data_IF_684006038307
#
_entry.id   IF_684006038307
#
_cell.length_a   1.000
_cell.length_b   1.000
_cell.length_c   1.000
_cell.angle_alpha   90.00
_cell.angle_beta   90.00
_cell.angle_gamma   90.00
#
_symmetry.space_group_name_H-M   'P 1'
#
loop_
_entity.id
_entity.type
_entity.pdbx_description
1 polymer ?
#
# COMPACT_ATOMS: atom_id res chain seq x y z
N UNK A 1 4.88 -13.63 16.47
CA UNK A 1 4.22 -14.03 15.37
C UNK A 1 4.93 -14.23 14.00
N UNK A 2 5.73 -15.53 14.11
CA UNK A 2 6.59 -15.13 12.85
C UNK A 2 6.78 -16.90 12.20
N UNK A 3 5.99 -17.34 12.82
CA UNK A 3 5.35 -19.11 12.37
C UNK A 3 3.96 -19.01 12.77
N UNK A 4 2.81 -18.79 12.05
CA UNK A 4 1.44 -19.38 12.18
C UNK A 4 1.90 -21.08 11.69
N UNK A 5 0.97 -21.90 12.48
CA UNK A 5 0.73 -23.14 12.10
C UNK A 5 0.76 -23.97 10.60
N UNK A 6 0.01 -22.98 10.06
CA UNK A 6 -0.41 -22.97 8.30
C UNK A 6 1.40 -22.69 7.64
N UNK A 7 1.88 -21.79 8.06
CA UNK A 7 3.56 -21.85 7.06
C UNK A 7 4.59 -23.29 7.58
N UNK A 8 4.12 -23.72 9.37
CA UNK A 8 4.73 -24.72 9.73
C UNK A 8 4.51 -26.29 8.68
N UNK A 9 3.33 -26.29 8.42
CA UNK A 9 2.74 -27.37 7.12
C UNK A 9 3.50 -27.28 6.07
N UNK A 10 3.56 -26.01 5.56
CA UNK A 10 4.10 -25.68 3.96
C UNK A 10 5.85 -26.11 4.10
N UNK A 11 6.50 -25.74 5.47
CA UNK A 11 7.98 -25.85 5.84
C UNK A 11 7.49 -27.72 5.55
N UNK A 12 7.31 -28.22 6.06
CA UNK A 12 7.53 -29.48 6.60
C UNK A 12 6.87 -30.30 4.90
N UNK A 13 6.00 -30.13 4.16
CA UNK A 13 5.87 -30.40 3.24
C UNK A 13 6.91 -30.50 2.10
N UNK A 14 7.38 -29.29 2.24
CA UNK A 14 8.42 -28.85 0.98
C UNK A 14 9.56 -29.16 1.22
N UNK A 15 9.97 -29.66 2.70
CA UNK A 15 11.02 -30.54 3.39
C UNK A 15 11.01 -31.28 3.10
N UNK A 16 9.73 -32.24 3.25
CA UNK A 16 9.30 -33.63 2.60
C UNK A 16 10.07 -34.29 1.24
N UNK A 17 9.64 -33.08 0.15
CA UNK A 17 9.54 -33.02 -0.88
C UNK A 17 10.79 -32.39 -1.33
N UNK A 18 12.19 -31.63 -0.82
CA UNK A 18 13.08 -31.73 -1.21
C UNK A 18 13.79 -32.56 -0.58
N UNK A 19 13.68 -33.08 0.52
CA UNK A 19 14.51 -34.57 1.47
C UNK A 19 14.14 -35.88 0.40
N UNK A 20 12.99 -36.43 -0.11
CA UNK A 20 12.64 -37.15 -0.87
C UNK A 20 13.18 -36.86 -2.59
N UNK A 21 13.40 -35.54 -2.96
CA UNK A 21 14.15 -34.89 -4.27
C UNK A 21 15.52 -35.00 -4.04
N UNK A 22 15.97 -34.78 -3.22
CA UNK A 22 17.76 -34.98 -3.00
C UNK A 22 18.13 -36.37 -2.90
N UNK A 23 17.52 -37.15 -2.29
CA UNK A 23 17.60 -39.12 -1.87
C UNK A 23 17.60 -39.14 -3.58
N UNK A 24 16.74 -39.02 -4.08
CA UNK A 24 16.35 -39.71 -5.47
C UNK A 24 17.42 -38.95 -6.07
N UNK A 25 17.74 -38.10 -6.12
CA UNK A 25 19.24 -37.01 -7.18
C UNK A 25 20.38 -37.58 -6.79
N UNK A 26 20.62 -38.12 -5.46
CA UNK A 26 22.08 -38.43 -4.60
C UNK A 26 22.01 -40.27 -5.29
N UNK A 27 21.16 -40.75 -5.43
CA UNK A 27 20.85 -42.54 -6.23
C UNK A 27 21.52 -42.11 -7.66
N UNK A 28 20.89 -41.53 -8.34
CA UNK A 28 20.58 -41.31 -9.68
C UNK A 28 22.33 -40.29 -10.11
N UNK A 29 22.93 -39.68 -9.00
CA UNK A 29 24.11 -38.88 -9.33
C UNK A 29 24.99 -39.88 -9.05
N UNK A 30 24.95 -41.14 -8.51
CA UNK A 30 25.91 -42.27 -7.91
C UNK A 30 25.70 -43.18 -8.89
N UNK A 31 25.15 -43.30 -9.88
CA UNK A 31 25.01 -44.32 -11.46
C UNK A 31 26.26 -43.88 -12.28
N UNK A 32 26.64 -44.89 -12.73
CA UNK A 32 28.21 -44.95 -13.66
C UNK A 32 28.20 -43.64 -14.52
N UNK A 33 27.00 -43.22 -15.38
CA UNK A 33 27.13 -42.07 -16.11
C UNK A 33 26.63 -41.03 -15.60
N UNK A 34 27.15 -40.75 -14.17
CA UNK A 34 26.88 -39.57 -14.13
C UNK A 34 25.55 -38.57 -14.16
N UNK A 35 25.20 -37.72 -13.42
CA UNK A 35 24.04 -36.66 -13.50
C UNK A 35 24.35 -35.82 -14.34
N UNK A 36 23.55 -35.36 -15.37
CA UNK A 36 23.12 -34.52 -16.85
C UNK A 36 21.79 -34.65 -16.76
N UNK A 37 21.28 -32.88 -17.23
CA UNK A 37 19.67 -32.80 -17.51
C UNK A 37 19.50 -33.23 -18.49
N UNK A 38 20.03 -33.71 -19.31
CA UNK A 38 19.40 -34.31 -20.97
C UNK A 38 19.07 -35.96 -20.97
N UNK A 39 19.65 -36.04 -19.79
CA UNK A 39 18.93 -37.57 -19.06
C UNK A 39 17.60 -37.72 -18.38
N UNK A 40 16.79 -39.09 -19.22
CA UNK A 40 15.42 -39.17 -19.04
C UNK A 40 15.28 -38.30 -17.14
N UNK A 41 16.01 -39.02 -16.22
CA UNK A 41 15.94 -38.29 -14.23
C UNK A 41 15.85 -36.92 -14.61
N UNK A 42 17.02 -36.70 -15.44
CA UNK A 42 17.59 -35.11 -15.13
C UNK A 42 16.20 -34.11 -15.66
N UNK A 43 16.06 -34.95 -16.94
CA UNK A 43 14.56 -34.07 -17.25
C UNK A 43 13.34 -34.02 -16.67
N UNK A 44 12.92 -35.51 -15.86
CA UNK A 44 11.78 -35.37 -14.99
C UNK A 44 12.40 -34.43 -14.00
N UNK A 45 13.18 -33.83 -13.08
CA UNK A 45 13.47 -33.10 -12.55
C UNK A 45 13.37 -31.65 -12.84
N UNK A 46 13.58 -31.39 -14.14
CA UNK A 46 13.33 -30.30 -15.36
C UNK A 46 11.76 -30.07 -15.22
N UNK A 47 11.14 -30.97 -15.79
CA UNK A 47 9.65 -30.83 -15.39
C UNK A 47 9.13 -30.55 -14.42
N UNK A 48 9.52 -31.07 -12.96
CA UNK A 48 8.78 -31.11 -12.26
C UNK A 48 9.04 -29.44 -11.53
N UNK A 49 10.48 -29.23 -11.35
CA UNK A 49 10.84 -27.71 -11.13
C UNK A 49 9.98 -26.39 -11.97
N UNK A 50 9.86 -26.57 -13.24
CA UNK A 50 8.98 -25.85 -14.20
C UNK A 50 7.57 -25.92 -13.63
N UNK A 51 6.89 -27.11 -13.23
CA UNK A 51 5.68 -27.08 -12.92
C UNK A 51 5.34 -26.14 -11.43
N UNK A 52 6.50 -26.27 -10.57
CA UNK A 52 6.19 -25.51 -9.35
C UNK A 52 6.31 -24.13 -9.79
N UNK A 53 7.14 -23.61 -11.17
CA UNK A 53 7.65 -22.26 -11.19
C UNK A 53 6.39 -21.55 -11.94
N UNK A 54 5.79 -22.67 -12.58
CA UNK A 54 4.35 -22.15 -13.71
C UNK A 54 3.27 -22.16 -12.58
N UNK A 55 2.87 -23.03 -11.41
CA UNK A 55 2.26 -22.28 -10.01
C UNK A 55 2.83 -21.08 -9.21
N UNK A 56 3.60 -21.04 -9.60
CA UNK A 56 4.27 -19.50 -8.86
C UNK A 56 3.89 -18.31 -9.73
N UNK A 57 3.92 -18.69 -11.01
CA UNK A 57 3.44 -17.60 -12.05
C UNK A 57 1.95 -17.52 -12.17
N UNK A 58 1.41 -18.32 -11.87
CA UNK A 58 -0.32 -18.46 -12.07
C UNK A 58 -1.16 -17.73 -10.94
N UNK A 59 -0.41 -17.17 -9.77
CA UNK A 59 -0.78 -16.24 -9.10
C UNK A 59 -1.08 -15.17 -9.35
N UNK A 60 0.08 -14.48 -10.28
CA UNK A 60 -0.18 -13.54 -11.08
C UNK A 60 -1.38 -13.16 -12.21
N UNK A 61 -1.41 -14.42 -12.92
CA UNK A 61 -2.90 -14.40 -13.52
C UNK A 61 -3.89 -14.47 -12.87
N UNK A 62 -4.41 -15.28 -11.73
CA UNK A 62 -5.19 -15.24 -10.72
C UNK A 62 -5.46 -13.60 -10.28
N UNK A 63 -4.89 -13.00 -10.21
CA UNK A 63 -5.03 -11.92 -9.40
C UNK A 63 -5.94 -10.93 -10.28
N UNK A 64 -5.80 -11.18 -11.72
CA UNK A 64 -6.21 -10.56 -12.64
C UNK A 64 -7.83 -11.31 -13.08
N UNK A 65 -8.36 -12.16 -12.66
CA UNK A 65 -9.48 -13.06 -12.71
C UNK A 65 -9.91 -13.18 -11.52
N UNK A 66 -10.87 -12.27 -11.10
CA UNK A 66 -11.61 -12.61 -9.47
C UNK A 66 -12.60 -13.29 -9.39
N UNK A 67 -13.29 -14.39 -10.66
CA UNK A 67 -14.49 -15.24 -10.90
C UNK A 67 -13.94 -16.17 -10.36
N UNK A 68 -12.22 -16.48 -10.35
CA UNK A 68 -11.99 -17.66 -9.96
C UNK A 68 -11.81 -18.06 -8.33
N UNK A 69 -12.82 -18.73 -8.01
CA UNK A 69 -13.06 -19.06 -6.46
C UNK A 69 -11.78 -20.56 -6.04
N UNK A 70 -10.73 -21.06 -6.73
CA UNK A 70 -10.22 -22.21 -6.58
C UNK A 70 -8.96 -21.75 -5.77
N UNK A 71 -8.96 -21.91 -4.02
CA UNK A 71 -8.13 -21.46 -2.38
C UNK A 71 -7.95 -20.61 -2.66
N UNK A 72 -7.83 -20.11 -0.94
CA UNK A 72 -7.80 -19.02 -0.46
C UNK A 72 -6.35 -18.28 -0.79
N UNK A 73 -6.50 -16.35 -0.69
CA UNK A 73 -5.87 -16.04 -1.19
C UNK A 73 -4.26 -16.37 -0.16
N UNK A 74 -4.16 -16.62 0.96
CA UNK A 74 -3.20 -17.09 1.64
C UNK A 74 -2.47 -18.28 1.42
N UNK A 75 -3.28 -19.09 0.54
CA UNK A 75 -2.93 -20.62 0.16
C UNK A 75 -1.64 -20.52 -1.12
N UNK A 76 -2.32 -19.33 -2.14
CA UNK A 76 -1.87 -19.03 -3.11
C UNK A 76 -0.19 -18.42 -2.96
N UNK A 77 -0.75 -17.44 -1.56
CA UNK A 77 1.09 -16.44 -1.95
C UNK A 77 1.86 -17.42 -0.87
N UNK A 78 1.21 -18.37 0.26
CA UNK A 78 2.16 -19.47 0.62
C UNK A 78 2.50 -20.60 -0.43
N UNK A 79 2.06 -21.30 -0.82
CA UNK A 79 2.61 -21.81 -2.34
C UNK A 79 3.34 -21.00 -3.37
N UNK A 80 3.27 -19.76 -3.51
CA UNK A 80 3.97 -19.29 -4.63
C UNK A 80 5.63 -19.11 -4.00
N UNK A 81 5.63 -18.88 -2.49
CA UNK A 81 6.66 -18.57 -1.57
C UNK A 81 7.79 -20.00 -1.88
N UNK A 82 6.84 -21.21 -0.97
CA UNK A 82 7.50 -22.14 -0.73
C UNK A 82 7.68 -23.12 -2.02
N UNK A 83 7.05 -23.51 -3.19
CA UNK A 83 6.96 -24.00 -4.29
C UNK A 83 8.33 -23.44 -5.10
N UNK A 84 7.97 -21.74 -4.81
CA UNK A 84 9.20 -21.14 -5.93
C UNK A 84 10.18 -21.15 -5.10
N UNK A 85 10.73 -21.37 -3.67
CA UNK A 85 11.72 -21.78 -3.46
C UNK A 85 12.21 -23.11 -3.72
N UNK A 86 11.26 -24.21 -3.80
CA UNK A 86 11.59 -25.62 -3.85
C UNK A 86 12.06 -25.41 -5.15
N UNK A 87 11.64 -25.09 -5.91
CA UNK A 87 11.66 -25.12 -7.68
C UNK A 87 13.01 -25.09 -8.27
N UNK A 88 13.93 -23.59 -7.40
CA UNK A 88 15.15 -23.71 -7.44
C UNK A 88 15.97 -25.01 -7.46
N UNK A 89 15.61 -25.75 -5.98
CA UNK A 89 16.55 -27.45 -5.91
C UNK A 89 16.38 -27.69 -7.16
N UNK A 90 14.81 -28.43 -7.99
CA UNK A 90 14.59 -29.37 -8.45
C UNK A 90 15.49 -28.68 -10.31
N UNK A 91 15.69 -27.56 -10.03
CA UNK A 91 16.15 -27.01 -11.50
C UNK A 91 17.78 -27.12 -11.01
N UNK A 92 18.31 -27.22 -9.82
CA UNK A 92 19.59 -27.61 -9.40
C UNK A 92 19.77 -28.85 -10.69
N UNK A 93 18.88 -29.86 -9.42
CA UNK A 93 19.17 -31.45 -9.67
C UNK A 93 18.96 -31.31 -11.36
N UNK A 94 18.03 -30.90 -11.84
CA UNK A 94 18.10 -31.10 -13.55
C UNK A 94 19.38 -30.21 -14.16
N UNK A 95 20.11 -29.21 -13.94
CA UNK A 95 21.09 -28.80 -14.36
C UNK A 95 22.59 -29.98 -13.82
N UNK A 96 22.24 -30.79 -12.90
CA UNK A 96 23.45 -31.43 -12.44
C UNK A 96 24.28 -30.94 -11.44
N UNK A 97 23.91 -29.52 -10.88
CA UNK A 97 24.90 -28.16 -10.54
C UNK A 97 25.24 -28.06 -11.60
N UNK A 98 25.31 -27.64 -12.61
CA UNK A 98 26.53 -26.81 -13.89
C UNK A 98 25.49 -25.91 -14.31
N UNK A 99 26.67 -24.92 -14.31
CA UNK A 99 26.20 -23.63 -14.61
C UNK A 99 25.42 -23.11 -16.10
N UNK A 100 26.40 -24.33 -17.15
CA UNK A 100 25.63 -24.20 -18.21
C UNK A 100 25.74 -23.17 -19.43
N UNK A 101 25.59 -22.97 -20.53
CA UNK A 101 26.05 -21.77 -21.20
C UNK A 101 25.62 -20.56 -20.94
N UNK A 102 25.33 -19.51 -21.79
CA UNK A 102 24.68 -18.02 -21.88
C UNK A 102 23.41 -18.13 -21.46
N UNK A 103 22.34 -18.79 -22.02
CA UNK A 103 21.08 -18.69 -21.32
C UNK A 103 20.79 -19.27 -19.94
N UNK A 104 21.68 -20.54 -19.67
CA UNK A 104 21.54 -20.73 -18.49
C UNK A 104 22.04 -19.87 -17.52
N UNK A 105 23.20 -19.62 -17.80
CA UNK A 105 23.60 -18.27 -16.57
C UNK A 105 22.56 -17.27 -16.41
N UNK A 106 22.16 -16.93 -17.64
CA UNK A 106 20.69 -15.74 -17.86
C UNK A 106 19.60 -16.30 -16.87
N UNK A 107 19.16 -17.60 -16.42
CA UNK A 107 18.27 -18.00 -16.14
C UNK A 107 18.84 -18.20 -14.55
N UNK A 108 20.09 -18.74 -14.52
CA UNK A 108 20.48 -18.38 -13.10
C UNK A 108 20.80 -17.31 -12.65
N UNK A 109 20.67 -16.02 -13.08
CA UNK A 109 21.29 -14.58 -12.58
C UNK A 109 19.81 -14.12 -12.48
N UNK A 110 18.00 -14.26 -13.74
CA UNK A 110 16.96 -14.03 -13.94
C UNK A 110 16.45 -14.46 -12.28
N UNK A 111 16.71 -15.70 -11.67
CA UNK A 111 16.06 -16.43 -11.12
C UNK A 111 16.61 -16.00 -9.60
N UNK A 112 18.16 -15.85 -9.52
CA UNK A 112 18.39 -14.75 -8.18
C UNK A 112 17.54 -13.95 -7.77
N UNK A 113 18.04 -13.01 -9.01
CA UNK A 113 17.02 -11.52 -8.81
C UNK A 113 15.65 -11.08 -8.65
N UNK A 114 14.96 -12.64 -9.01
CA UNK A 114 13.40 -12.81 -7.90
C UNK A 114 13.23 -13.17 -6.71
N UNK A 115 14.24 -14.41 -6.61
CA UNK A 115 14.54 -14.32 -5.04
C UNK A 115 14.88 -13.45 -4.22
N UNK A 116 15.43 -12.26 -4.20
CA UNK A 116 16.24 -11.18 -3.78
C UNK A 116 15.12 -10.35 -3.92
N UNK A 117 14.70 -10.33 -4.54
CA UNK A 117 13.31 -9.30 -4.97
C UNK A 117 12.26 -9.66 -3.74
N UNK A 118 11.86 -11.17 -4.28
CA UNK A 118 11.03 -11.61 -3.36
C UNK A 118 10.94 -11.54 -1.49
N UNK A 119 12.06 -11.78 -1.38
CA UNK A 119 12.56 -11.46 0.18
C UNK A 119 12.19 -10.20 0.66
N UNK A 120 12.45 -8.92 -0.25
CA UNK A 120 12.10 -7.37 -0.08
C UNK A 120 10.73 -7.73 -0.23
N UNK A 121 9.99 -8.31 -0.80
CA UNK A 121 8.43 -8.48 -0.57
C UNK A 121 7.94 -9.23 -0.12
N UNK A 122 8.20 -9.84 0.72
CA UNK A 122 8.22 -10.71 2.33
C UNK A 122 8.33 -9.53 3.51
N UNK A 123 9.48 -8.89 2.91
CA UNK A 123 9.80 -7.73 4.19
C UNK A 123 8.87 -6.84 4.35
N UNK A 124 8.38 -6.09 3.11
CA UNK A 124 7.29 -5.41 2.77
C UNK A 124 6.14 -5.75 3.77
N UNK A 125 5.86 -7.32 3.23
CA UNK A 125 4.09 -7.25 3.30
C UNK A 125 4.59 -7.71 5.05
N UNK A 126 5.50 -8.05 5.94
CA UNK A 126 6.02 -8.47 7.47
C UNK A 126 5.64 -7.34 7.79
N UNK A 127 6.24 -5.89 7.40
CA UNK A 127 6.16 -4.47 7.92
C UNK A 127 4.71 -4.01 7.72
N UNK A 128 3.86 -3.87 6.64
CA UNK A 128 3.36 -2.98 6.34
C UNK A 128 1.76 -3.18 7.27
N UNK A 129 1.54 -4.40 7.52
CA UNK A 129 0.22 -4.54 8.71
C UNK A 129 0.75 -4.21 9.83
N UNK A 130 2.05 -4.02 10.48
CA UNK A 130 2.53 -4.23 11.71
C UNK A 130 2.75 -2.57 12.03
N UNK A 131 3.32 -1.26 10.91
CA UNK A 131 2.80 0.08 10.53
C UNK A 131 1.61 0.22 10.71
N UNK A 132 0.89 -0.12 9.43
CA UNK A 132 -0.81 -0.12 9.59
C UNK A 132 -1.53 0.08 11.27
N UNK A 133 -1.69 -1.26 11.55
CA UNK A 133 -2.62 -1.78 12.56
C UNK A 133 -2.08 -1.03 13.98
N UNK A 134 -0.80 -0.68 14.04
CA UNK A 134 -0.14 0.18 15.32
C UNK A 134 -0.40 1.25 15.59
N UNK A 135 -0.70 2.22 13.85
CA UNK A 135 -0.95 3.25 14.01
C UNK A 135 -1.78 3.77 13.03
N UNK A 136 -2.53 2.88 12.34
CA UNK A 136 -3.45 4.17 11.62
C UNK A 136 -4.80 2.63 11.56
N UNK A 137 -5.51 2.52 12.78
CA UNK A 137 -6.76 1.96 12.93
C UNK A 137 -7.70 1.91 11.77
N UNK A 138 -7.40 2.57 10.58
CA UNK A 138 -8.40 3.30 10.12
C UNK A 138 -8.20 2.50 8.40
N UNK A 139 -9.31 1.63 7.76
CA UNK A 139 -9.74 1.20 6.64
C UNK A 139 -9.31 2.62 5.41
N UNK A 140 -8.46 3.22 5.15
CA UNK A 140 -8.39 4.62 4.47
C UNK A 140 -8.45 4.30 2.73
N UNK A 141 -8.88 4.23 2.31
CA UNK A 141 -8.76 3.73 0.64
C UNK A 141 -7.93 5.23 -0.09
N UNK A 142 -6.61 4.92 -0.43
CA UNK A 142 -5.66 5.93 -1.33
C UNK A 142 -6.13 6.75 -2.30
N UNK A 143 -7.53 5.99 -2.65
CA UNK A 143 -8.24 6.85 -3.41
C UNK A 143 -9.29 7.79 -3.20
N UNK A 144 -9.79 8.10 -1.64
CA UNK A 144 -10.17 8.47 -0.90
C UNK A 144 -9.33 9.99 -0.46
N UNK A 145 -8.01 9.56 -0.38
CA UNK A 145 -7.30 10.59 0.27
C UNK A 145 -7.01 12.48 0.01
N UNK A 146 -7.84 12.71 -1.46
CA UNK A 146 -8.03 14.01 -1.94
C UNK A 146 -8.71 14.44 -0.90
N UNK A 147 -10.12 13.76 -0.96
CA UNK A 147 -11.16 14.04 -0.19
C UNK A 147 -11.14 14.30 1.04
N UNK A 148 -10.07 13.10 2.23
CA UNK A 148 -10.07 13.43 3.41
C UNK A 148 -9.33 14.59 3.70
N UNK A 149 -8.22 15.02 3.29
CA UNK A 149 -6.78 16.13 3.05
C UNK A 149 -8.63 17.34 3.18
N UNK A 150 -9.42 17.58 2.19
CA UNK A 150 -10.36 18.35 1.99
C UNK A 150 -10.85 18.56 2.95
N UNK A 151 -11.76 17.21 3.80
CA UNK A 151 -12.75 17.25 5.11
C UNK A 151 -11.83 17.94 6.16
N UNK A 152 -10.72 17.41 6.12
CA UNK A 152 -9.89 18.11 7.49
C UNK A 152 -9.15 19.21 7.44
N UNK A 153 -9.38 20.47 5.97
CA UNK A 153 -9.04 21.40 5.81
C UNK A 153 -10.62 22.05 6.48
N UNK A 154 -11.42 21.53 5.48
CA UNK A 154 -12.66 22.40 5.83
C UNK A 154 -13.20 22.19 7.42
N UNK A 155 -12.84 21.32 7.89
CA UNK A 155 -13.16 21.19 9.16
C UNK A 155 -12.19 22.30 10.44
N UNK A 156 -10.90 22.33 9.95
CA UNK A 156 -9.82 22.97 10.75
C UNK A 156 -10.31 24.56 10.22
N UNK A 157 -10.68 24.61 9.08
CA UNK A 157 -10.88 26.44 8.79
C UNK A 157 -12.30 26.32 10.08
N UNK A 158 -13.06 25.77 9.61
CA UNK A 158 -14.32 26.18 10.70
C UNK A 158 -13.83 26.84 12.40
N UNK A 159 -13.25 25.62 12.85
CA UNK A 159 -12.91 25.57 14.40
C UNK A 159 -11.81 27.02 13.96
N UNK A 160 -10.72 27.11 13.39
CA UNK A 160 -10.56 28.52 13.45
C UNK A 160 -11.28 29.60 13.46
N UNK A 161 -11.91 29.62 12.44
CA UNK A 161 -12.88 30.61 12.23
C UNK A 161 -13.73 31.27 13.32
N UNK A 162 -14.41 30.24 14.08
CA UNK A 162 -15.06 30.22 14.93
C UNK A 162 -14.05 31.16 16.43
N UNK A 163 -13.08 30.93 16.20
CA UNK A 163 -12.17 31.34 17.28
C UNK A 163 -11.33 32.77 16.77
N UNK A 164 -10.99 32.42 15.14
CA UNK A 164 -10.22 34.14 15.17
C UNK A 164 -10.85 34.84 14.00
N UNK A 165 -12.37 34.76 13.61
CA UNK A 165 -12.76 35.17 12.43
C UNK A 165 -12.43 34.82 11.21
N UNK A 166 -13.31 35.59 9.98
CA UNK A 166 -13.64 34.78 8.76
C UNK A 166 -11.63 34.58 8.34
N UNK A 167 -11.85 33.98 7.10
CA UNK A 167 -10.79 33.82 6.89
C UNK A 167 -10.49 34.15 5.18
N UNK A 168 -9.44 34.89 5.26
CA UNK A 168 -9.19 35.19 3.76
C UNK A 168 -8.11 34.25 2.89
N UNK A 169 -8.68 33.38 2.20
CA UNK A 169 -8.01 31.91 1.19
C UNK A 169 -8.39 31.66 0.05
N UNK A 170 -8.43 31.37 -0.68
CA UNK A 170 -8.57 30.03 -1.52
C UNK A 170 -9.05 28.79 -0.78
N UNK A 171 -9.97 28.40 -1.05
CA UNK A 171 -10.82 27.39 -0.24
C UNK A 171 -11.34 26.21 -1.31
N UNK A 172 -11.00 26.45 -2.44
CA UNK A 172 -11.73 25.34 -3.57
C UNK A 172 -11.59 23.78 -3.27
N UNK A 173 -10.51 23.43 -2.82
CA UNK A 173 -10.39 22.14 -2.16
C UNK A 173 -11.08 21.37 -1.00
N UNK A 174 -11.22 22.36 0.02
CA UNK A 174 -12.08 22.31 0.85
C UNK A 174 -13.34 22.53 0.70
N UNK A 175 -13.95 23.31 -0.55
CA UNK A 175 -15.56 23.69 -0.77
C UNK A 175 -15.62 22.07 -1.35
N UNK A 176 -14.98 21.50 -2.38
CA UNK A 176 -15.21 20.43 -2.49
C UNK A 176 -15.33 19.19 -1.66
N UNK A 177 -15.76 19.36 -0.34
CA UNK A 177 -16.06 18.35 0.49
C UNK A 177 -16.79 18.85 1.76
N UNK A 178 -16.78 20.09 1.81
CA UNK A 178 -17.94 20.53 2.58
C UNK A 178 -19.29 20.19 2.37
N UNK A 179 -19.86 20.14 1.57
CA UNK A 179 -21.54 19.68 1.18
C UNK A 179 -21.05 18.56 2.34
N UNK A 180 -20.49 17.41 1.60
CA UNK A 180 -20.00 16.23 2.06
C UNK A 180 -20.07 16.27 3.78
N UNK A 181 -18.91 16.84 4.18
CA UNK A 181 -19.04 17.03 5.36
C UNK A 181 -20.30 17.52 6.74
N UNK A 182 -20.64 18.80 6.01
CA UNK A 182 -21.89 19.21 6.69
C UNK A 182 -23.01 18.37 6.38
N UNK A 183 -23.39 17.68 5.72
CA UNK A 183 -24.40 16.13 5.71
C UNK A 183 -23.69 15.50 6.45
N UNK A 184 -22.48 14.93 6.30
CA UNK A 184 -22.37 13.73 7.53
C UNK A 184 -22.38 14.32 9.26
N UNK A 185 -22.43 15.55 9.41
CA UNK A 185 -22.21 16.21 11.09
C UNK A 185 -23.69 16.16 11.11
N UNK A 186 -24.47 16.55 9.70
CA UNK A 186 -26.16 16.61 10.28
C UNK A 186 -26.31 18.25 10.69
N UNK A 187 -25.38 19.08 9.63
CA UNK A 187 -25.34 20.34 10.01
C UNK A 187 -26.74 21.24 8.96
N UNK A 188 -26.76 20.50 7.89
CA UNK A 188 -27.75 21.04 6.34
C UNK A 188 -28.89 20.05 7.28
N UNK A 189 -30.03 21.43 7.30
CA UNK A 189 -30.95 21.02 7.63
C UNK A 189 -32.10 21.59 6.01
N UNK A 190 -31.41 22.60 5.63
CA UNK A 190 -32.03 23.34 4.39
C UNK A 190 -30.90 23.45 3.54
N UNK A 191 -30.94 23.51 1.96
CA UNK A 191 -30.31 23.91 1.25
C UNK A 191 -29.07 24.97 1.15
N UNK A 192 -29.81 26.18 1.85
CA UNK A 192 -29.16 27.50 1.61
C UNK A 192 -28.54 27.28 3.14
N UNK A 193 -28.09 26.54 3.85
CA UNK A 193 -27.31 26.61 5.29
C UNK A 193 -26.16 26.33 5.08
N UNK A 194 -25.53 25.56 3.56
CA UNK A 194 -24.12 25.40 3.30
C UNK A 194 -23.39 26.32 3.22
N UNK A 195 -24.35 27.45 2.27
CA UNK A 195 -23.95 28.83 1.32
C UNK A 195 -23.68 29.46 3.17
N UNK A 196 -24.66 29.77 4.09
CA UNK A 196 -24.64 30.37 5.51
C UNK A 196 -23.07 29.67 5.99
N UNK A 197 -23.11 28.63 6.05
CA UNK A 197 -21.36 27.83 6.89
C UNK A 197 -20.61 28.26 6.22
N UNK A 198 -20.01 28.16 4.81
CA UNK A 198 -19.18 28.98 3.86
C UNK A 198 -19.42 30.49 4.20
N UNK A 199 -20.02 30.99 4.19
CA UNK A 199 -19.71 32.36 4.55
C UNK A 199 -19.43 32.87 5.95
N UNK A 200 -19.86 32.15 6.52
CA UNK A 200 -19.06 32.36 8.28
C UNK A 200 -17.84 32.05 8.24
N UNK A 201 -17.28 31.16 7.68
CA UNK A 201 -15.82 30.34 7.46
C UNK A 201 -14.83 31.27 6.87
N UNK A 202 -15.88 31.98 5.85
CA UNK A 202 -14.52 32.43 4.04
C UNK A 202 -14.57 33.87 3.94
N UNK A 203 -14.32 34.91 4.05
CA UNK A 203 -14.41 36.25 3.53
C UNK A 203 -14.92 36.54 2.06
N UNK A 204 -14.27 35.80 0.80
CA UNK A 204 -14.58 35.43 -0.15
C UNK A 204 -15.38 34.22 -0.70
N UNK A 205 -16.59 34.23 0.36
CA UNK A 205 -17.06 32.97 0.14
C UNK A 205 -18.04 33.16 -1.26
N UNK A 206 -18.35 34.70 -1.44
CA UNK A 206 -19.61 34.96 -3.05
C UNK A 206 -18.89 34.98 -4.04
N UNK A 207 -17.29 34.80 -4.24
CA UNK A 207 -16.53 34.63 -4.98
C UNK A 207 -16.12 33.10 -5.51
N UNK A 208 -16.38 32.36 -4.67
CA UNK A 208 -15.84 30.84 -4.59
C UNK A 208 -17.42 30.22 -4.86
N UNK A 209 -17.44 30.53 -5.92
CA UNK A 209 -18.70 30.17 -6.51
C UNK A 209 -18.09 28.69 -7.55
N UNK A 210 -19.02 27.25 -6.95
CA UNK A 210 -18.82 26.46 -7.71
C UNK A 210 -18.78 26.53 -9.00
N UNK A 211 -18.11 27.11 -9.54
CA UNK A 211 -18.18 27.18 -11.56
C UNK A 211 -17.99 25.58 -11.93
N UNK A 212 -18.91 25.59 -12.76
CA UNK A 212 -19.60 24.55 -13.76
C UNK A 212 -18.38 23.72 -14.11
N UNK A 213 -17.28 23.61 -14.02
CA UNK A 213 -16.26 22.88 -14.15
C UNK A 213 -15.63 22.00 -13.74
N UNK A 214 -16.11 20.88 -13.13
CA UNK A 214 -15.97 19.78 -12.71
C UNK A 214 -15.81 18.77 -13.54
N UNK A 215 -14.62 17.84 -13.70
CA UNK A 215 -14.43 17.39 -14.74
C UNK A 215 -15.39 15.94 -14.47
N UNK A 216 -16.30 15.16 -14.84
CA UNK A 216 -17.53 14.61 -14.67
C UNK A 216 -16.78 13.68 -13.34
N UNK A 217 -17.70 13.22 -11.72
CA UNK A 217 -17.69 13.01 -11.08
C UNK A 217 -17.19 11.67 -11.23
N UNK A 218 -15.96 11.28 -10.95
CA UNK A 218 -15.60 9.12 -11.16
C UNK A 218 -16.80 8.79 -10.68
N UNK A 219 -17.54 7.93 -11.22
CA UNK A 219 -18.87 7.52 -10.88
C UNK A 219 -18.45 6.59 -9.98
N UNK A 220 -18.69 7.02 -8.77
CA UNK A 220 -18.08 5.21 -7.93
C UNK A 220 -18.39 3.67 -8.06
N UNK A 221 -17.28 3.36 -8.41
CA UNK A 221 -16.90 2.45 -9.08
C UNK A 221 -17.10 1.05 -7.88
N UNK A 222 -18.47 0.78 -8.32
CA UNK A 222 -18.74 -0.49 -7.23
C UNK A 222 -19.02 -1.02 -6.32
N UNK A 223 -20.12 -1.38 -5.68
CA UNK A 223 -20.57 -1.72 -4.29
C UNK A 223 -19.62 -2.45 -3.49
N UNK A 224 -19.15 -2.11 -2.85
CA UNK A 224 -18.51 -2.66 -1.56
C UNK A 224 -18.52 -1.84 -0.13
N UNK A 225 -19.36 -2.30 0.91
CA UNK A 225 -19.55 -1.91 2.36
C UNK A 225 -18.19 -1.56 3.11
N UNK A 226 -17.65 -0.31 2.69
CA UNK A 226 -17.14 0.35 4.07
C UNK A 226 -17.51 1.41 4.40
N UNK A 227 -18.25 1.80 5.30
CA UNK A 227 -18.64 2.97 5.93
C UNK A 227 -17.55 3.91 5.64
N UNK A 228 -17.39 5.13 5.02
CA UNK A 228 -16.31 6.13 5.26
C UNK A 228 -16.48 6.41 6.25
N UNK A 229 -14.88 6.44 6.92
CA UNK A 229 -14.39 6.59 8.33
C UNK A 229 -15.59 6.68 9.70
N UNK A 230 -16.52 5.66 10.17
CA UNK A 230 -17.21 5.97 10.98
C UNK A 230 -16.68 7.21 12.05
N UNK A 231 -15.17 7.53 12.29
CA UNK A 231 -14.73 8.58 12.76
C UNK A 231 -14.68 10.29 12.79
N UNK A 232 -14.70 9.81 11.25
CA UNK A 232 -15.25 11.54 10.62
C UNK A 232 -15.81 11.85 11.21
N UNK A 233 -17.39 11.28 11.28
CA UNK A 233 -18.50 11.51 12.37
C UNK A 233 -18.62 11.24 13.50
N UNK A 234 -17.23 10.92 14.46
CA UNK A 234 -17.36 10.43 15.99
C UNK A 234 -16.56 11.46 16.53
N UNK A 235 -16.20 12.48 15.56
CA UNK A 235 -15.20 13.24 16.68
C UNK A 235 -15.47 14.95 16.48
N UNK A 236 -15.60 15.28 17.55
CA UNK A 236 -15.71 16.62 18.32
C UNK A 236 -17.58 16.77 18.13
N UNK A 237 -18.20 16.37 19.31
CA UNK A 237 -19.61 17.14 19.86
C UNK A 237 -18.90 17.85 20.58
N UNK A 238 -19.03 19.67 20.02
CA UNK A 238 -19.39 20.54 20.87
C UNK A 238 -20.21 21.18 20.25
N UNK A 239 -21.20 21.67 21.33
CA UNK A 239 -22.57 22.44 21.29
C UNK A 239 -21.87 24.15 21.11
N UNK A 240 -22.75 24.62 20.13
CA UNK A 240 -22.42 26.38 19.92
C UNK A 240 -21.94 26.82 21.19
N UNK A 241 -20.95 26.99 20.87
CA UNK A 241 -19.78 27.86 22.86
C UNK A 241 -20.64 29.48 22.39
N UNK A 242 -21.01 29.77 23.00
CA UNK A 242 -21.68 31.34 23.31
C UNK A 242 -21.08 32.29 23.14
N UNK A 243 -21.29 33.56 22.87
CA UNK A 243 -21.20 34.65 22.79
C UNK A 243 -19.60 35.48 22.62
N UNK A 244 -19.16 35.78 21.96
CA UNK A 244 -17.73 36.29 21.76
C UNK A 244 -17.27 37.29 22.78
N UNK A 245 -15.97 37.15 23.37
CA UNK A 245 -15.63 37.41 24.59
C UNK A 245 -14.26 37.88 24.02
N UNK A 246 -13.71 39.12 23.37
CA UNK A 246 -12.51 39.54 22.59
C UNK A 246 -10.80 38.72 23.53
N UNK A 247 -10.87 37.56 22.95
CA UNK A 247 -10.03 36.91 23.10
C UNK A 247 -8.59 37.81 22.65
N UNK A 248 -7.51 37.92 23.64
CA UNK A 248 -6.61 38.95 23.31
C UNK A 248 -5.21 38.04 22.41
N UNK A 249 -5.41 36.86 21.84
CA UNK A 249 -4.41 36.47 21.13
C UNK A 249 -4.78 35.41 20.22
N UNK A 250 -5.64 35.69 19.11
CA UNK A 250 -6.59 35.26 17.95
C UNK A 250 -5.95 35.04 16.97
N UNK A 251 -5.01 36.32 16.82
CA UNK A 251 -4.49 36.68 15.59
C UNK A 251 -3.05 35.71 15.46
N UNK A 252 -2.33 35.21 16.57
CA UNK A 252 -1.17 34.12 16.53
C UNK A 252 -1.59 32.85 16.10
N UNK A 253 -2.85 32.51 16.94
CA UNK A 253 -3.53 31.16 16.73
C UNK A 253 -3.74 31.19 14.64
N UNK A 254 -4.47 32.40 14.34
CA UNK A 254 -4.85 32.19 12.75
C UNK A 254 -3.75 32.75 12.08
N UNK A 255 -2.62 33.19 12.49
CA UNK A 255 -1.01 33.17 11.80
C UNK A 255 -0.23 31.94 11.30
N UNK A 256 -0.74 31.21 12.38
CA UNK A 256 0.04 29.65 12.92
C UNK A 256 -0.56 28.56 12.12
N UNK A 257 -1.83 29.04 12.01
CA UNK A 257 -2.67 28.11 11.48
C UNK A 257 -2.34 28.57 9.71
N UNK A 258 -2.58 29.14 9.45
CA UNK A 258 -2.59 30.11 8.01
C UNK A 258 -0.97 29.49 7.63
N UNK A 259 -0.16 29.61 8.39
CA UNK A 259 1.38 29.73 7.77
C UNK A 259 1.55 28.25 7.73
N UNK A 260 1.32 27.73 8.62
CA UNK A 260 2.00 26.33 9.33
C UNK A 260 0.54 25.45 8.90
N UNK A 261 -0.42 25.48 9.85
CA UNK A 261 -0.88 24.07 10.03
C UNK A 261 -1.72 23.50 8.54
N UNK A 262 -2.70 24.68 8.00
CA UNK A 262 -3.79 24.72 6.86
C UNK A 262 -2.79 24.17 5.56
N UNK A 263 -1.42 24.99 5.10
CA UNK A 263 -0.67 23.65 4.13
C UNK A 263 -0.20 22.54 4.04
N UNK A 264 0.01 22.42 5.57
CA UNK A 264 0.49 20.83 5.87
C UNK A 264 -0.91 19.70 5.87
N UNK A 265 -2.12 20.58 5.71
CA UNK A 265 -3.43 19.25 5.71
C UNK A 265 -3.66 19.27 4.09
N UNK A 266 -3.16 20.10 3.32
CA UNK A 266 -3.80 20.16 1.98
C UNK A 266 -3.00 19.12 0.97
N UNK A 267 -3.49 18.82 0.47
CA UNK A 267 -3.55 17.12 -0.46
C UNK A 267 -1.67 17.69 -1.10
N UNK A 268 -1.42 19.15 -1.48
CA UNK A 268 -0.39 18.95 -2.27
C UNK A 268 1.03 19.41 -1.08
N UNK A 269 0.60 19.19 0.11
CA UNK A 269 1.96 18.75 1.16
C UNK A 269 2.45 17.74 0.88
N UNK A 270 4.15 18.12 1.15
CA UNK A 270 5.00 17.36 0.66
C UNK A 270 5.01 16.36 1.85
N UNK A 271 5.95 14.80 2.00
CA UNK A 271 6.15 14.49 3.33
C UNK A 271 7.33 14.43 4.14
N UNK A 272 8.16 15.62 3.55
CA UNK A 272 9.11 16.46 4.52
C UNK A 272 8.76 17.33 5.32
N UNK A 273 7.33 18.00 5.21
CA UNK A 273 7.42 19.20 6.15
C UNK A 273 7.39 18.80 7.67
N UNK A 274 7.99 19.74 8.54
CA UNK A 274 8.43 19.68 9.64
C UNK A 274 7.09 18.96 10.72
N UNK A 275 5.99 18.81 10.12
CA UNK A 275 4.76 18.61 11.02
C UNK A 275 4.32 17.75 10.75
N UNK A 276 4.98 17.16 9.53
CA UNK A 276 4.91 15.11 9.17
C UNK A 276 5.76 14.02 10.48
N UNK A 277 6.62 14.63 11.22
CA UNK A 277 7.27 14.33 11.95
C UNK A 277 6.64 14.52 13.30
N UNK A 278 6.71 13.39 14.33
CA UNK A 278 5.85 13.17 15.86
C UNK A 278 6.71 14.44 16.91
N UNK A 279 8.09 14.16 16.45
CA UNK A 279 8.56 15.33 17.73
C UNK A 279 8.69 17.04 17.58
N UNK A 280 8.95 17.15 15.69
CA UNK A 280 8.82 18.76 15.61
C UNK A 280 7.46 19.18 16.12
N UNK A 281 6.61 17.96 15.08
CA UNK A 281 4.88 18.45 15.83
C UNK A 281 4.08 18.65 17.23
N UNK A 282 4.77 18.47 17.89
CA UNK A 282 4.71 18.41 19.51
C UNK A 282 5.23 19.27 19.64
N UNK A 283 6.56 20.03 19.54
CA UNK A 283 7.44 20.63 19.96
C UNK A 283 6.91 22.37 19.35
N UNK A 284 6.46 22.02 18.44
CA UNK A 284 5.69 23.75 17.33
C UNK A 284 4.36 23.72 18.10
N UNK A 285 3.16 22.86 18.51
CA UNK A 285 2.00 22.52 19.32
C UNK A 285 2.41 22.90 20.62
N UNK A 286 3.15 22.41 20.98
CA UNK A 286 3.90 22.92 22.57
C UNK A 286 4.14 23.79 23.22
N UNK A 287 4.80 24.93 21.82
CA UNK A 287 5.19 26.14 22.16
C UNK A 287 3.74 27.24 22.09
N UNK A 288 3.31 26.51 20.99
CA UNK A 288 1.79 27.28 20.93
C UNK A 288 0.47 27.13 21.95
N UNK A 289 0.79 26.37 22.68
CA UNK A 289 0.20 26.02 23.84
C UNK A 289 0.65 27.08 25.22
N UNK A 290 2.21 27.44 25.46
CA UNK A 290 2.67 27.64 26.30
C UNK A 290 2.16 29.66 25.90
N UNK A 291 1.91 30.08 25.07
CA UNK A 291 1.52 31.71 24.85
C UNK A 291 0.48 31.48 24.43
N UNK A 292 -0.67 30.50 24.21
CA UNK A 292 -2.31 31.00 24.27
C UNK A 292 -2.97 30.65 25.66
N UNK A 293 -4.36 31.57 25.95
CA UNK A 293 -5.34 31.12 26.24
C UNK A 293 -5.87 29.78 26.82
N UNK A 294 -6.20 29.42 27.75
CA UNK A 294 -7.00 28.07 28.08
C UNK A 294 -8.37 27.60 27.21
N UNK A 295 -9.00 28.28 26.95
CA UNK A 295 -9.93 28.48 25.92
C UNK A 295 -9.83 28.21 24.68
N UNK A 296 -9.01 28.13 23.76
CA UNK A 296 -8.03 28.03 23.06
C UNK A 296 -7.44 27.10 22.84
N UNK A 297 -6.42 26.36 23.92
CA UNK A 297 -6.03 25.02 24.29
C UNK A 297 -6.55 23.37 23.19
N UNK A 298 -7.97 23.75 23.78
CA UNK A 298 -9.37 22.44 23.17
C UNK A 298 -8.96 22.91 21.26
N UNK A 299 -8.92 23.83 20.51
CA UNK A 299 -9.08 24.39 19.21
C UNK A 299 -7.38 23.39 19.07
N UNK A 300 -6.61 24.26 19.77
CA UNK A 300 -4.89 23.69 19.20
C UNK A 300 -5.13 22.17 19.24
N UNK A 301 -5.67 21.56 20.00
CA UNK A 301 -5.79 19.50 20.43
C UNK A 301 -6.01 19.21 19.27
N UNK A 302 -7.58 19.96 18.47
CA UNK A 302 -7.69 19.63 17.61
C UNK A 302 -7.37 19.97 16.04
N UNK A 303 -6.72 20.81 16.00
CA UNK A 303 -5.72 21.29 14.92
C UNK A 303 -4.23 20.00 14.92
N UNK A 304 -3.81 19.71 16.23
CA UNK A 304 -2.54 18.66 16.56
C UNK A 304 -2.99 17.72 15.47
N UNK A 305 -4.82 16.88 16.23
CA UNK A 305 -5.07 15.67 16.07
C UNK A 305 -5.39 16.03 14.54
N UNK A 306 -6.05 16.67 13.40
CA UNK A 306 -6.11 16.84 11.87
C UNK A 306 -4.19 16.68 11.64
N UNK A 307 -3.58 17.04 12.20
CA UNK A 307 -1.87 17.20 11.54
C UNK A 307 -1.39 15.63 11.79
N UNK A 308 -1.75 15.01 13.00
CA UNK A 308 -1.73 13.49 13.27
C UNK A 308 -1.87 12.82 12.21
N UNK A 309 -3.59 12.99 12.26
CA UNK A 309 -4.25 11.90 10.90
C UNK A 309 -3.26 12.50 9.68
N UNK A 310 -3.11 13.26 9.31
CA UNK A 310 -2.48 13.67 8.03
C UNK A 310 -0.74 13.67 8.10
N UNK A 311 -0.19 13.29 8.77
CA UNK A 311 1.26 12.85 8.88
C UNK A 311 0.65 10.96 9.13
N UNK A 312 0.05 10.49 9.19
CA UNK A 312 -0.52 9.15 8.97
C UNK A 312 -0.37 8.22 7.66
N UNK A 313 -1.47 9.59 6.96
CA UNK A 313 -1.90 9.38 5.59
C UNK A 313 -0.48 9.59 4.80
N UNK A 314 0.51 10.06 5.04
CA UNK A 314 1.61 10.53 4.05
C UNK A 314 2.54 9.27 4.30
N UNK A 315 2.71 8.32 5.75
CA UNK A 315 3.25 7.10 5.99
C UNK A 315 2.86 5.99 5.06
N UNK A 316 1.52 6.18 4.59
CA UNK A 316 0.63 5.18 3.98
C UNK A 316 0.99 5.06 2.55
N UNK A 317 1.03 6.66 2.03
CA UNK A 317 1.45 7.00 0.83
C UNK A 317 2.51 6.66 0.35
N UNK A 318 3.66 6.97 1.33
CA UNK A 318 4.81 6.62 1.16
C UNK A 318 5.05 4.82 1.35
N UNK A 319 4.51 4.17 2.37
CA UNK A 319 4.48 2.74 2.03
C UNK A 319 3.93 1.98 0.41
N UNK A 320 3.03 2.79 0.23
CA UNK A 320 1.90 1.90 -1.06
C UNK A 320 2.81 2.41 -2.11
N UNK A 321 3.41 3.74 -2.66
CA UNK A 321 4.46 3.81 -3.51
C UNK A 321 5.84 2.77 -3.53
N UNK A 322 6.05 2.25 -2.24
CA UNK A 322 7.02 1.45 -2.22
C UNK A 322 6.97 0.05 -2.58
N UNK A 323 5.19 -0.04 -2.27
CA UNK A 323 4.87 -1.65 -2.59
C UNK A 323 4.58 -1.90 -4.20
N UNK A 324 4.12 -0.64 -4.81
CA UNK A 324 4.11 -0.47 -6.39
C UNK A 324 5.56 -0.47 -6.95
N UNK A 325 6.20 -0.01 -6.40
CA UNK A 325 7.27 -0.09 -7.34
C UNK A 325 8.54 -1.29 -7.04
N UNK A 326 8.08 -1.90 -5.75
CA UNK A 326 8.39 -3.51 -6.21
C UNK A 326 8.06 -3.95 -7.45
N UNK A 327 6.71 -4.05 -7.14
CA UNK A 327 5.62 -5.28 -7.91
C UNK A 327 6.02 -4.55 -9.59
N UNK A 328 6.68 -3.68 -9.52
CA UNK A 328 7.02 -2.52 -10.88
C UNK A 328 8.21 -3.49 -11.30
N UNK A 329 9.07 -3.33 -10.65
CA UNK A 329 10.56 -4.34 -10.77
C UNK A 329 10.56 -6.02 -10.87
N UNK A 330 9.76 -6.45 -9.83
CA UNK A 330 9.71 -7.80 -9.57
C UNK A 330 8.63 -8.92 -10.70
N UNK A 331 7.41 -7.58 -11.49
CA UNK A 331 6.90 -8.72 -12.53
C UNK A 331 7.46 -8.79 -13.93
N UNK A 332 8.41 -7.44 -13.94
CA UNK A 332 9.00 -8.10 -15.19
C UNK A 332 10.04 -8.59 -15.56
N UNK A 333 10.87 -8.88 -14.48
CA UNK A 333 12.13 -9.64 -14.18
C UNK A 333 11.41 -10.69 -14.37
N UNK A 334 10.22 -11.32 -13.50
CA UNK A 334 9.83 -12.44 -13.94
C UNK A 334 8.93 -13.23 -15.21
N UNK A 335 8.53 -12.04 -15.82
CA UNK A 335 8.17 -12.04 -17.50
C UNK A 335 9.59 -12.57 -18.08
N UNK A 336 10.17 -11.66 -17.86
CA UNK A 336 12.13 -12.34 -18.52
C UNK A 336 12.45 -13.52 -18.33
N UNK A 337 12.31 -13.99 -16.76
CA UNK A 337 12.68 -15.58 -16.86
C UNK A 337 11.71 -16.54 -17.41
N UNK A 338 10.60 -16.06 -17.78
CA UNK A 338 9.35 -16.65 -19.16
C UNK A 338 9.66 -17.08 -19.78
N UNK A 339 10.31 -16.00 -21.09
CA UNK A 339 10.92 -15.90 -22.03
C UNK A 339 11.66 -16.66 -22.19
N UNK A 340 13.19 -16.32 -21.55
CA UNK A 340 14.30 -17.32 -21.17
C UNK A 340 14.12 -18.97 -21.05
N UNK A 341 13.17 -18.86 -20.08
CA UNK A 341 12.93 -20.29 -20.14
C UNK A 341 12.06 -20.90 -21.44
N UNK A 342 11.32 -20.18 -21.80
CA UNK A 342 10.90 -20.33 -23.61
C UNK A 342 12.13 -20.97 -24.46
N UNK A 343 13.20 -20.13 -24.36
CA UNK A 343 14.08 -19.86 -25.27
C UNK A 343 15.23 -21.41 -24.77
N UNK A 344 15.52 -21.60 -23.64
CA UNK A 344 15.93 -22.80 -23.20
C UNK A 344 15.67 -23.95 -23.47
N UNK A 345 13.87 -23.97 -23.41
CA UNK A 345 13.26 -25.37 -23.78
C UNK A 345 13.47 -25.89 -25.56
N UNK A 346 13.07 -24.53 -26.36
CA UNK A 346 13.80 -24.86 -27.91
C UNK A 346 15.23 -25.08 -27.99
N UNK A 347 16.23 -24.04 -27.44
CA UNK A 347 17.08 -24.57 -27.87
C UNK A 347 17.60 -25.96 -27.27
N UNK A 348 17.31 -26.49 -25.98
CA UNK A 348 17.27 -28.19 -25.67
C UNK A 348 16.90 -28.66 -26.74
N UNK A 349 15.54 -28.74 -27.15
CA UNK A 349 15.36 -29.28 -27.86
C UNK A 349 15.53 -29.87 -29.49
N UNK A 350 16.24 -28.91 -29.51
CA UNK A 350 16.82 -28.98 -30.60
C UNK A 350 18.00 -29.02 -31.46
N UNK A 351 18.94 -29.58 -29.88
CA UNK A 351 20.15 -29.99 -29.69
C UNK A 351 20.21 -31.47 -29.29
N UNK A 352 18.88 -32.26 -28.84
CA UNK A 352 19.17 -33.71 -28.34
C UNK A 352 18.56 -34.30 -29.66
N UNK A 353 19.30 -34.94 -30.19
CA UNK A 353 18.55 -36.35 -31.21
C UNK A 353 17.37 -36.91 -30.55
N UNK A 354 16.21 -37.31 -30.57
CA UNK A 354 15.46 -38.19 -29.61
C UNK A 354 15.66 -39.47 -30.10
N UNK A 355 17.01 -40.25 -30.01
CA UNK A 355 16.74 -41.95 -30.14
C UNK A 355 15.94 -42.18 -28.77
N UNK A 356 14.64 -42.83 -29.03
CA UNK A 356 14.21 -43.64 -27.64
C UNK A 356 14.17 -45.28 -28.12
N UNK A 357 15.48 -45.72 -26.92
CA UNK A 357 15.71 -46.98 -27.28
C UNK A 357 15.11 -47.58 -26.12
N UNK A 358 13.86 -48.50 -26.53
CA UNK A 358 12.81 -49.03 -25.21
C UNK A 358 13.84 -50.15 -25.43
N UNK A 359 14.53 -50.71 -24.24
CA UNK A 359 15.18 -51.77 -24.19
C UNK A 359 15.07 -52.02 -23.13
#
# INVERSE_FOLDING_TARGET
>A
MILDRSHRQWLLVTGILFGLGAVSYAWYASGPAGASGGSLPGLMFGIVGTAMMIFAGLLSARRQVPTWRIGSAQFWLKGHIWLGLLSVAFILFHSGFRWGGPVEIGLWLATAVIILSGIVGLAFQQVLPRLLTTRVPRETFIDQLPYLCASMQFLADKIVSESSGKLDINAEAALGAAEDVARQRKWLKRESDLQKIVSAIYENASQLRPEESAPAKPKPAAKTPGKPSALLAAQVVSEPVAAPRAVIRTEELKSFYLKTVRPFLAISSRGDSPLAQSDRRRAAFGQMRVDLPSELQDVLEQLEQFCDERSQLHRLRTIHRWLHGWLFLHVPVSASLLVLFIVHVVISLRVVPWEWSWE
#
